data_IF_113084223265
#
_entry.id   IF_113084223265
#
_cell.length_a   1.000
_cell.length_b   1.000
_cell.length_c   1.000
_cell.angle_alpha   90.00
_cell.angle_beta   90.00
_cell.angle_gamma   90.00
#
_symmetry.space_group_name_H-M   'P 1'
#
loop_
_entity.id
_entity.type
_entity.pdbx_description
1 polymer ?
#
# COMPACT_ATOMS: atom_id res chain seq x y z
N UNK A 1 -16.73 21.49 18.72
CA UNK A 1 -16.95 20.64 18.00
C UNK A 1 -17.68 18.88 18.42
N UNK A 2 -19.05 18.99 18.50
CA UNK A 2 -19.47 17.90 19.06
C UNK A 2 -19.57 16.60 18.15
N UNK A 3 -19.27 15.80 19.30
CA UNK A 3 -19.40 14.15 19.18
C UNK A 3 -20.28 13.67 19.44
N UNK A 4 -21.09 12.64 18.47
CA UNK A 4 -22.00 11.85 19.14
C UNK A 4 -21.78 10.81 20.11
N UNK A 5 -22.56 10.88 21.13
CA UNK A 5 -21.64 9.58 21.83
C UNK A 5 -22.87 8.32 22.31
N UNK A 6 -22.87 7.42 21.96
CA UNK A 6 -24.09 5.89 22.23
C UNK A 6 -24.52 5.83 23.46
N UNK A 7 -25.29 6.29 23.59
CA UNK A 7 -26.05 5.94 25.03
C UNK A 7 -26.78 4.53 25.37
N UNK A 8 -26.54 3.87 24.36
CA UNK A 8 -27.03 2.76 24.51
C UNK A 8 -26.57 1.91 25.06
N UNK A 9 -26.68 0.75 25.89
CA UNK A 9 -25.30 -0.58 26.18
C UNK A 9 -25.12 -1.39 24.74
N UNK A 10 -26.01 -1.66 23.79
CA UNK A 10 -26.27 -2.71 22.98
C UNK A 10 -25.54 -1.90 21.91
N UNK A 11 -25.69 -0.85 21.47
CA UNK A 11 -24.99 0.52 20.43
C UNK A 11 -23.25 0.42 20.86
N UNK A 12 -22.99 0.69 22.44
CA UNK A 12 -22.14 0.74 22.79
C UNK A 12 -21.37 -0.84 22.68
N UNK A 13 -21.90 -1.85 22.71
CA UNK A 13 -21.61 -3.53 22.47
C UNK A 13 -20.97 -3.71 20.91
N UNK A 14 -21.64 -3.03 20.19
CA UNK A 14 -21.66 -3.49 18.62
C UNK A 14 -20.34 -2.57 18.11
N UNK A 15 -20.72 -1.13 18.34
CA UNK A 15 -18.86 -0.67 17.89
C UNK A 15 -18.27 -0.87 19.09
N UNK A 16 -18.17 -1.56 20.10
CA UNK A 16 -16.49 -2.42 20.76
C UNK A 16 -16.24 -4.05 19.63
N UNK A 17 -17.39 -4.24 19.21
CA UNK A 17 -17.33 -5.31 18.54
C UNK A 17 -16.45 -4.64 16.70
N UNK A 18 -17.44 -3.23 16.70
CA UNK A 18 -16.44 -3.07 15.22
C UNK A 18 -15.12 -2.75 15.49
N UNK A 19 -14.82 -2.42 16.65
CA UNK A 19 -13.65 -1.42 17.22
C UNK A 19 -12.40 -2.91 17.21
N UNK A 20 -12.71 -4.56 17.49
CA UNK A 20 -12.34 -5.46 17.71
C UNK A 20 -12.10 -5.90 15.90
N UNK A 21 -13.00 -6.08 15.33
CA UNK A 21 -12.74 -6.30 13.99
C UNK A 21 -11.63 -5.51 12.96
N UNK A 22 -12.01 -4.09 13.46
CA UNK A 22 -10.95 -3.13 12.41
C UNK A 22 -9.71 -3.84 13.04
N UNK A 23 -9.72 -3.85 14.52
CA UNK A 23 -7.99 -4.15 15.27
C UNK A 23 -7.63 -5.46 14.98
N UNK A 24 -8.47 -5.99 14.66
CA UNK A 24 -8.17 -7.81 13.81
C UNK A 24 -7.19 -7.35 12.33
N UNK A 25 -8.48 -6.57 11.79
CA UNK A 25 -7.87 -5.89 10.57
C UNK A 25 -6.22 -5.86 10.32
N UNK A 26 -5.95 -4.54 11.05
CA UNK A 26 -5.01 -4.06 11.23
C UNK A 26 -4.06 -4.98 11.54
N UNK A 27 -4.14 -5.75 12.51
CA UNK A 27 -2.74 -7.11 12.99
C UNK A 27 -2.62 -7.64 11.96
N UNK A 28 -3.34 -7.74 10.83
CA UNK A 28 -3.35 -9.00 9.76
C UNK A 28 -2.69 -7.95 8.50
N UNK A 29 -2.94 -6.35 8.39
CA UNK A 29 -1.91 -5.89 7.75
C UNK A 29 -0.60 -5.50 7.68
N UNK A 30 -0.36 -5.44 8.87
CA UNK A 30 1.01 -5.95 9.57
C UNK A 30 1.76 -7.25 9.48
N UNK A 31 1.65 -8.28 9.64
CA UNK A 31 2.09 -9.12 8.93
C UNK A 31 1.88 -9.46 8.30
N UNK A 32 0.90 -8.92 7.09
CA UNK A 32 1.09 -9.22 5.67
C UNK A 32 2.41 -7.88 5.13
N UNK A 33 2.30 -6.72 5.47
CA UNK A 33 3.91 -5.62 5.64
C UNK A 33 4.95 -6.40 5.31
N UNK A 34 5.09 -7.51 6.82
CA UNK A 34 6.55 -7.71 7.50
C UNK A 34 6.65 -8.84 6.34
N UNK A 35 5.15 -10.06 5.88
CA UNK A 35 6.10 -10.91 5.13
C UNK A 35 6.09 -10.43 3.49
N UNK A 36 5.55 -9.32 2.88
CA UNK A 36 6.42 -8.24 1.98
C UNK A 36 7.90 -8.08 2.36
N UNK A 37 8.20 -7.22 3.29
CA UNK A 37 9.80 -7.24 3.72
C UNK A 37 10.35 -7.88 3.34
N UNK A 38 10.04 -9.57 4.31
CA UNK A 38 10.97 -10.57 3.68
C UNK A 38 10.85 -10.63 2.93
N UNK A 39 10.11 -11.07 1.48
CA UNK A 39 10.06 -11.19 0.64
C UNK A 39 10.93 -10.90 -0.35
N UNK A 40 10.31 -9.55 -0.43
CA UNK A 40 11.54 -8.08 -1.01
C UNK A 40 13.05 -8.53 -0.37
N UNK A 41 13.66 -9.06 0.71
CA UNK A 41 14.82 -9.21 1.42
C UNK A 41 15.54 -10.61 0.42
N UNK A 42 14.52 -11.40 0.27
CA UNK A 42 14.87 -12.63 0.19
C UNK A 42 15.26 -12.38 -1.57
N UNK A 43 14.43 -11.79 -2.62
CA UNK A 43 14.87 -11.43 -3.44
C UNK A 43 16.22 -10.73 -3.92
N UNK A 44 16.44 -9.90 -2.78
CA UNK A 44 17.63 -8.99 -3.28
C UNK A 44 19.21 -10.37 -2.53
N UNK A 45 18.47 -10.79 -1.73
CA UNK A 45 19.83 -11.94 -1.29
C UNK A 45 20.20 -12.83 -2.59
N UNK A 46 19.05 -13.16 -3.21
CA UNK A 46 19.08 -14.54 -3.99
C UNK A 46 19.56 -13.70 -5.85
N UNK A 47 18.86 -12.92 -6.24
CA UNK A 47 18.93 -12.11 -7.35
C UNK A 47 19.84 -10.71 -7.91
N UNK A 48 20.02 -10.44 -6.60
CA UNK A 48 21.09 -9.28 -6.37
C UNK A 48 19.91 -7.98 -7.00
N UNK A 49 18.66 -7.91 -6.50
CA UNK A 49 18.04 -6.89 -7.46
C UNK A 49 17.44 -5.84 -5.53
N UNK A 50 18.00 -4.58 -5.83
CA UNK A 50 17.45 -3.73 -4.90
C UNK A 50 16.02 -3.71 -4.52
N UNK A 51 15.87 -3.46 -3.36
CA UNK A 51 14.02 -3.57 -2.82
C UNK A 51 13.29 -2.87 -3.59
N UNK A 52 13.77 -1.54 -3.90
CA UNK A 52 12.88 -0.55 -4.28
C UNK A 52 12.62 -0.82 -5.64
N UNK A 53 12.98 -1.32 -6.41
CA UNK A 53 12.73 -1.90 -7.42
C UNK A 53 11.95 -3.35 -7.87
N UNK A 54 12.56 -4.20 -7.31
CA UNK A 54 11.31 -5.20 -6.86
C UNK A 54 9.91 -4.43 -6.19
N UNK A 55 10.19 -4.07 -5.41
CA UNK A 55 8.83 -3.20 -5.03
C UNK A 55 7.83 -2.52 -5.54
N UNK A 56 8.66 -1.96 -7.02
CA UNK A 56 8.02 -1.43 -7.66
C UNK A 56 7.21 -2.09 -9.07
N UNK A 57 8.37 -3.19 -9.46
CA UNK A 57 7.80 -4.15 -10.14
C UNK A 57 6.98 -5.14 -9.48
N UNK A 58 6.15 -5.38 -8.52
CA UNK A 58 5.31 -5.78 -7.93
C UNK A 58 3.93 -5.20 -7.84
N UNK A 59 4.13 -4.11 -7.82
CA UNK A 59 3.17 -2.84 -7.90
C UNK A 59 2.75 -2.92 -9.12
N UNK A 60 3.31 -2.77 -10.25
CA UNK A 60 3.16 -2.53 -11.24
C UNK A 60 2.62 -4.46 -12.08
N UNK A 61 3.24 -5.38 -11.52
CA UNK A 61 2.94 -6.53 -11.92
C UNK A 61 1.15 -6.73 -11.12
N UNK A 62 0.73 -6.46 -10.03
CA UNK A 62 -0.01 -6.76 -9.55
C UNK A 62 -1.25 -5.80 -10.36
N UNK A 63 -0.75 -4.67 -10.65
CA UNK A 63 -2.19 -3.64 -11.21
C UNK A 63 -2.18 -4.01 -12.40
N UNK A 64 -1.26 -4.82 -13.46
CA UNK A 64 -0.89 -5.54 -14.23
C UNK A 64 -1.32 -3.37 -15.47
N UNK A 65 -0.61 -2.82 -14.87
CA UNK A 65 -0.91 -1.21 -16.18
C UNK A 65 0.75 -0.73 -16.35
N UNK A 66 1.81 -1.83 -16.49
CA UNK A 66 3.11 -1.48 -17.43
C UNK A 66 2.91 -0.24 -18.04
N UNK A 67 2.00 -0.87 -19.18
CA UNK A 67 2.12 0.02 -20.98
C UNK A 67 1.31 1.46 -20.00
N UNK A 68 0.78 2.04 -19.23
CA UNK A 68 0.25 3.17 -18.65
C UNK A 68 1.55 3.73 -17.64
N UNK A 69 2.30 2.62 -16.88
CA UNK A 69 3.23 3.39 -16.66
C UNK A 69 4.60 3.73 -17.56
N UNK A 70 4.71 2.99 -18.64
CA UNK A 70 5.32 3.87 -19.72
C UNK A 70 4.97 4.88 -19.93
N UNK A 71 3.76 5.18 -21.01
CA UNK A 71 3.18 6.35 -21.00
C UNK A 71 3.62 7.45 -19.94
N UNK A 72 2.94 7.31 -18.85
CA UNK A 72 3.46 8.36 -17.92
C UNK A 72 4.75 8.93 -17.82
N UNK A 73 6.03 8.03 -18.07
CA UNK A 73 7.17 7.93 -18.54
C UNK A 73 7.34 8.72 -19.20
N UNK A 74 7.07 8.79 -20.54
CA UNK A 74 7.14 9.08 -21.65
C UNK A 74 6.43 10.75 -21.52
N UNK A 75 5.34 10.88 -20.71
CA UNK A 75 4.68 12.50 -20.73
C UNK A 75 5.52 12.96 -19.88
N UNK A 76 6.10 12.65 -18.68
CA UNK A 76 6.82 13.51 -17.38
C UNK A 76 8.25 13.84 -18.41
N UNK A 77 8.59 13.08 -19.31
CA UNK A 77 9.98 13.22 -19.78
C UNK A 77 10.03 14.52 -20.87
N UNK A 78 8.82 14.21 -21.62
CA UNK A 78 8.58 15.49 -22.21
C UNK A 78 7.71 16.57 -21.88
N UNK A 79 7.72 16.86 -20.75
CA UNK A 79 7.00 18.06 -19.62
C UNK A 79 8.41 18.53 -19.88
N UNK A 80 9.07 17.34 -18.80
CA UNK A 80 10.22 18.11 -18.21
C UNK A 80 11.52 18.86 -19.48
N UNK A 81 11.87 17.71 -20.47
CA UNK A 81 12.20 18.80 -21.42
C UNK A 81 11.80 20.01 -21.91
N UNK A 82 10.71 20.29 -22.00
CA UNK A 82 10.05 21.25 -22.79
C UNK A 82 10.26 22.45 -21.66
N UNK A 83 9.85 22.78 -20.82
CA UNK A 83 10.03 23.53 -19.76
C UNK A 83 11.63 23.47 -19.11
N UNK A 84 12.32 22.98 -19.45
CA UNK A 84 13.87 23.26 -19.05
C UNK A 84 14.55 23.40 -20.07
N UNK A 85 14.02 23.99 -21.48
CA UNK A 85 14.87 24.57 -22.32
C UNK A 85 14.38 25.46 -23.26
#
# INVERSE_FOLDING_TARGET
MSVVVPSSPEDKKKIRHALQEISDSLTRMEAERDLIKDILQTVEDNYKIKKKYTRRLAKVFHKQNFNQVQQDQQDLETLYESVTK
#
